data_IF_113782134159
#
_entry.id   IF_113782134159
#
_cell.length_a   1.000
_cell.length_b   1.000
_cell.length_c   1.000
_cell.angle_alpha   90.00
_cell.angle_beta   90.00
_cell.angle_gamma   90.00
#
_symmetry.space_group_name_H-M   'P 1'
#
loop_
_entity.id
_entity.type
_entity.pdbx_description
1 polymer ?
#
# COMPACT_ATOMS: atom_id res chain seq x y z
N UNK A 1 -4.11 12.42 -48.74
CA UNK A 1 -3.56 12.67 -47.46
C UNK A 1 -5.17 12.10 -46.62
N UNK A 2 -4.80 11.18 -46.28
CA UNK A 2 -5.37 10.50 -44.97
C UNK A 2 -5.71 10.80 -43.90
N UNK A 3 -6.86 12.07 -43.31
CA UNK A 3 -6.74 12.20 -42.12
C UNK A 3 -6.74 11.07 -41.20
N UNK A 4 -5.68 11.14 -39.77
CA UNK A 4 -5.62 9.93 -39.03
C UNK A 4 -7.31 10.07 -38.27
N UNK A 5 -7.36 8.94 -38.12
CA UNK A 5 -8.77 8.26 -37.84
C UNK A 5 -8.77 8.69 -36.18
N UNK A 6 -9.39 9.39 -35.85
CA UNK A 6 -9.98 9.94 -34.21
C UNK A 6 -9.80 8.54 -33.31
N UNK A 7 -9.33 8.04 -32.64
CA UNK A 7 -9.34 7.07 -31.65
C UNK A 7 -10.93 7.16 -30.82
N UNK A 8 -11.74 6.35 -30.81
CA UNK A 8 -13.25 6.18 -30.57
C UNK A 8 -12.93 7.01 -28.65
N UNK A 9 -13.97 7.53 -28.35
CA UNK A 9 -13.86 8.54 -26.84
C UNK A 9 -13.65 6.75 -26.02
N UNK A 10 -12.86 7.42 -24.92
CA UNK A 10 -12.90 6.14 -24.38
C UNK A 10 -13.72 6.46 -23.05
N UNK A 11 -14.42 5.20 -22.92
CA UNK A 11 -15.45 5.04 -21.73
C UNK A 11 -15.19 5.78 -20.93
N UNK A 12 -15.66 6.83 -19.85
CA UNK A 12 -16.00 7.29 -18.51
C UNK A 12 -14.87 6.54 -17.57
N UNK A 13 -14.96 5.09 -17.32
CA UNK A 13 -14.69 4.49 -16.61
C UNK A 13 -13.00 4.39 -17.20
N UNK A 14 -12.71 4.06 -18.68
CA UNK A 14 -11.56 3.91 -18.88
C UNK A 14 -10.53 4.60 -18.65
N UNK A 15 -11.38 6.04 -19.22
CA UNK A 15 -10.63 7.69 -18.75
C UNK A 15 -10.29 7.78 -17.36
N UNK A 16 -10.95 7.32 -16.52
CA UNK A 16 -10.65 7.50 -15.02
C UNK A 16 -9.77 6.91 -14.96
N UNK A 17 -9.89 5.02 -15.03
CA UNK A 17 -8.38 4.50 -15.01
C UNK A 17 -7.25 5.32 -14.99
N UNK A 18 -7.34 5.45 -16.83
CA UNK A 18 -5.78 5.87 -17.37
C UNK A 18 -5.50 7.25 -16.88
N UNK A 19 -6.30 8.18 -16.39
CA UNK A 19 -5.87 9.30 -15.94
C UNK A 19 -5.75 8.92 -14.13
N UNK A 20 -5.94 8.11 -13.79
CA UNK A 20 -5.15 7.41 -11.84
C UNK A 20 -3.98 6.76 -12.43
N UNK A 21 -3.44 6.01 -13.21
CA UNK A 21 -2.38 5.67 -14.02
C UNK A 21 -1.30 6.13 -14.06
N UNK A 22 -1.99 7.62 -14.69
CA UNK A 22 -0.71 8.52 -15.33
C UNK A 22 -0.15 9.71 -14.32
N UNK A 23 -1.36 9.92 -13.23
CA UNK A 23 -0.85 10.61 -12.16
C UNK A 23 -0.21 10.13 -10.79
N UNK A 24 -0.21 9.19 -10.76
CA UNK A 24 0.32 8.12 -9.36
C UNK A 24 1.44 8.67 -9.33
N UNK A 25 2.61 8.25 -10.20
CA UNK A 25 4.23 8.24 -10.34
C UNK A 25 4.13 9.75 -9.71
N UNK A 26 3.55 10.97 -9.92
CA UNK A 26 3.74 12.16 -9.70
C UNK A 26 3.18 12.57 -8.28
N UNK A 27 1.96 11.96 -7.89
CA UNK A 27 1.53 12.07 -6.02
C UNK A 27 2.50 11.20 -5.63
N UNK A 28 2.91 10.09 -5.73
CA UNK A 28 4.18 9.43 -4.92
C UNK A 28 5.06 10.35 -4.54
N UNK A 29 5.76 11.03 -5.74
CA UNK A 29 6.85 11.52 -5.88
C UNK A 29 6.72 13.00 -4.59
N UNK A 30 5.49 13.61 -5.00
CA UNK A 30 5.28 14.92 -4.94
C UNK A 30 4.11 15.19 -3.71
N UNK A 31 3.36 14.60 -3.40
CA UNK A 31 2.46 14.01 -2.18
C UNK A 31 0.97 15.27 -2.64
N UNK A 32 1.04 16.06 -1.94
CA UNK A 32 0.05 17.45 -1.70
C UNK A 32 0.15 18.47 -2.13
N UNK A 33 1.59 18.69 -2.43
CA UNK A 33 2.21 19.71 -3.27
C UNK A 33 1.85 19.80 -4.39
N UNK A 34 1.17 18.73 -5.18
CA UNK A 34 1.22 19.16 -6.91
C UNK A 34 0.27 19.93 -6.82
N UNK A 35 -0.21 20.46 -7.84
CA UNK A 35 -1.37 21.28 -8.52
C UNK A 35 -2.00 20.67 -9.09
N UNK A 36 -3.87 20.82 -9.30
CA UNK A 36 -4.40 20.65 -10.47
C UNK A 36 -3.75 20.92 -11.70
N UNK A 37 -3.16 21.45 -12.12
CA UNK A 37 -2.58 21.90 -13.48
C UNK A 37 -1.08 20.92 -14.02
N UNK A 38 -0.85 20.59 -12.85
CA UNK A 38 0.49 19.56 -13.00
C UNK A 38 -0.34 18.42 -13.24
N UNK A 39 -1.46 18.08 -12.29
CA UNK A 39 -1.99 16.83 -12.52
C UNK A 39 -3.02 16.53 -13.77
N UNK A 40 -3.34 18.00 -14.51
CA UNK A 40 -4.04 17.63 -15.54
C UNK A 40 -2.84 17.30 -16.85
N UNK A 41 -1.97 18.10 -16.69
CA UNK A 41 -0.35 17.93 -17.50
C UNK A 41 0.30 16.69 -17.49
N UNK A 42 -0.03 15.73 -16.63
CA UNK A 42 0.73 14.16 -16.03
C UNK A 42 -0.36 13.53 -16.83
N UNK A 43 -1.87 13.94 -16.37
CA UNK A 43 -2.88 13.16 -17.13
C UNK A 43 -2.75 13.24 -18.84
N UNK A 44 -2.27 14.10 -19.51
CA UNK A 44 -2.29 14.20 -20.65
C UNK A 44 -3.68 15.02 -20.90
N UNK A 45 -4.54 15.47 -20.10
CA UNK A 45 -5.55 16.16 -20.48
C UNK A 45 -5.81 17.35 -19.99
N UNK A 46 -7.00 18.17 -20.81
CA UNK A 46 -7.01 19.77 -20.09
C UNK A 46 -7.51 19.51 -18.67
N UNK A 47 -7.11 20.83 -17.62
CA UNK A 47 -7.69 20.68 -16.67
C UNK A 47 -9.03 20.37 -16.06
N UNK A 48 -10.25 21.29 -17.04
CA UNK A 48 -11.71 21.13 -17.21
C UNK A 48 -12.08 19.64 -17.13
N UNK A 49 -11.23 18.90 -18.00
CA UNK A 49 -11.56 17.30 -18.53
C UNK A 49 -10.77 16.45 -17.02
N UNK A 50 -10.21 16.80 -16.62
CA UNK A 50 -9.85 16.07 -14.97
C UNK A 50 -11.26 16.60 -14.24
N UNK A 51 -11.28 17.67 -13.78
CA UNK A 51 -12.44 18.17 -12.62
C UNK A 51 -13.90 17.53 -13.80
N UNK A 52 -14.15 16.57 -14.82
CA UNK A 52 -15.26 16.72 -15.13
C UNK A 52 -15.75 14.48 -14.89
N UNK A 53 -14.16 14.06 -14.28
CA UNK A 53 -13.95 12.87 -14.40
C UNK A 53 -13.42 13.21 -12.39
N UNK A 54 -13.32 13.66 -11.95
CA UNK A 54 -13.09 13.59 -10.78
C UNK A 54 -13.80 15.17 -10.02
N UNK A 55 -14.37 15.09 -9.03
CA UNK A 55 -14.87 16.00 -8.69
C UNK A 55 -14.30 17.55 -7.73
N UNK A 56 -13.26 16.98 -7.20
CA UNK A 56 -11.78 18.05 -6.76
C UNK A 56 -10.39 16.76 -7.03
N UNK A 57 -9.52 17.51 -6.48
CA UNK A 57 -8.59 17.05 -6.49
C UNK A 57 -8.00 15.57 -4.98
N UNK A 58 -9.11 16.06 -4.35
CA UNK A 58 -9.19 15.12 -2.94
C UNK A 58 -9.93 13.66 -3.27
N UNK A 59 -10.49 13.56 -4.00
CA UNK A 59 -11.97 12.48 -4.86
C UNK A 59 -10.65 11.98 -6.25
N UNK A 60 -9.71 12.64 -6.84
CA UNK A 60 -8.35 12.21 -7.17
C UNK A 60 -7.60 11.17 -6.48
N UNK A 61 -7.13 11.76 -5.28
CA UNK A 61 -6.58 11.34 -4.48
C UNK A 61 -6.74 10.04 -3.64
N UNK A 62 -8.00 10.29 -3.89
CA UNK A 62 -8.54 8.86 -2.80
C UNK A 62 -8.92 8.11 -3.97
N UNK A 63 -9.13 8.18 -4.94
CA UNK A 63 -9.44 7.18 -6.28
C UNK A 63 -7.66 6.22 -6.90
N UNK A 64 -6.53 7.06 -6.45
CA UNK A 64 -5.77 6.67 -6.40
C UNK A 64 -5.05 5.51 -5.27
N UNK A 65 -5.69 6.36 -4.39
CA UNK A 65 -4.70 5.57 -2.98
C UNK A 65 -6.05 4.04 -2.98
N UNK A 66 -7.06 3.89 -3.64
CA UNK A 66 -7.67 2.74 -3.36
C UNK A 66 -7.66 1.60 -4.67
N UNK A 67 -6.89 2.35 -5.56
CA UNK A 67 -6.70 1.59 -6.92
C UNK A 67 -4.90 0.92 -6.21
N UNK A 68 -4.26 1.66 -5.68
CA UNK A 68 -2.59 1.10 -4.98
C UNK A 68 -3.31 0.61 -3.88
N UNK A 69 -4.12 0.02 -2.98
CA UNK A 69 -4.53 -0.33 -2.07
C UNK A 69 -5.77 -1.67 -2.10
N UNK A 70 -5.39 -2.22 -3.60
CA UNK A 70 -6.84 -3.21 -4.21
C UNK A 70 -6.12 -4.29 -3.28
N UNK A 71 -6.72 -5.31 -2.78
CA UNK A 71 -6.15 -6.33 -1.80
C UNK A 71 -5.84 -7.59 -2.81
N UNK A 72 -6.68 -7.47 -3.98
CA UNK A 72 -6.64 -8.87 -4.85
C UNK A 72 -5.07 -8.61 -5.28
N UNK A 73 -4.36 -8.26 -5.74
CA UNK A 73 -3.16 -8.57 -6.25
C UNK A 73 -1.99 -8.84 -5.76
N UNK A 74 -2.32 -8.02 -3.97
CA UNK A 74 -1.42 -8.44 -2.95
C UNK A 74 -2.00 -9.84 -2.47
N UNK A 75 -3.05 -10.74 -2.15
CA UNK A 75 -3.48 -11.53 -1.40
C UNK A 75 -2.96 -12.78 -2.34
N UNK A 76 -2.63 -12.55 -3.92
CA UNK A 76 -1.87 -13.36 -4.85
C UNK A 76 -0.68 -13.13 -4.79
N UNK A 77 -0.29 -12.26 -4.28
CA UNK A 77 1.24 -12.64 -4.00
C UNK A 77 1.64 -13.13 -2.99
N UNK A 78 0.91 -13.05 -1.85
CA UNK A 78 1.34 -13.72 0.26
C UNK A 78 0.41 -15.13 -0.27
N UNK A 79 0.13 -15.49 -1.21
CA UNK A 79 -0.09 -16.98 -1.12
C UNK A 79 0.40 -17.76 -1.53
N UNK A 80 1.51 -17.43 -2.23
CA UNK A 80 2.80 -17.87 -2.48
C UNK A 80 3.64 -18.52 -1.09
N UNK A 81 3.65 -17.85 -0.34
CA UNK A 81 4.40 -17.59 1.25
C UNK A 81 3.76 -18.61 2.33
N UNK A 82 2.68 -19.12 1.77
CA UNK A 82 1.53 -19.73 2.90
C UNK A 82 1.45 -21.21 3.03
N UNK A 83 2.31 -22.12 3.56
CA UNK A 83 2.33 -23.57 3.84
C UNK A 83 3.12 -23.76 4.58
N UNK A 84 3.78 -24.97 4.39
CA UNK A 84 4.73 -25.51 5.54
C UNK A 84 6.24 -25.60 5.49
N UNK A 85 6.66 -24.20 4.65
CA UNK A 85 8.04 -23.54 4.53
C UNK A 85 7.99 -23.45 5.88
N UNK A 86 9.59 -22.79 5.95
CA UNK A 86 10.80 -22.30 6.74
C UNK A 86 9.78 -21.16 7.09
N UNK A 87 9.88 -20.94 8.29
CA UNK A 87 9.04 -19.54 9.17
C UNK A 87 9.80 -18.29 8.51
N UNK A 88 11.07 -18.18 8.84
CA UNK A 88 11.55 -16.86 8.36
C UNK A 88 11.28 -16.66 6.99
N UNK A 89 11.73 -17.96 5.85
CA UNK A 89 11.67 -17.64 4.58
C UNK A 89 10.30 -16.92 4.31
N UNK A 90 9.45 -17.72 4.46
CA UNK A 90 7.34 -17.09 4.75
C UNK A 90 8.14 -15.84 5.00
N UNK A 91 8.19 -15.34 5.97
CA UNK A 91 8.08 -14.05 6.90
C UNK A 91 8.94 -13.10 5.92
N UNK A 92 9.83 -13.26 5.22
CA UNK A 92 10.60 -12.83 4.40
C UNK A 92 10.53 -12.41 2.96
N UNK A 93 9.48 -13.53 2.50
CA UNK A 93 8.53 -13.30 1.33
C UNK A 93 7.62 -12.33 1.47
N UNK A 94 6.62 -12.20 2.32
CA UNK A 94 5.60 -11.47 3.19
C UNK A 94 6.19 -9.81 3.39
N UNK A 95 7.75 -10.04 4.02
CA UNK A 95 7.98 -8.28 4.12
C UNK A 95 8.82 -7.88 2.51
N UNK A 96 9.25 -8.25 1.75
CA UNK A 96 9.74 -8.39 0.44
C UNK A 96 8.48 -8.00 -0.24
N UNK A 97 6.95 -8.53 -0.18
CA UNK A 97 5.93 -7.51 -1.45
C UNK A 97 5.34 -6.52 -0.74
N UNK A 98 5.52 -6.44 0.79
CA UNK A 98 4.89 -5.43 1.73
C UNK A 98 5.23 -3.83 1.77
N UNK A 99 6.64 -3.94 1.76
CA UNK A 99 8.02 -2.92 2.02
C UNK A 99 7.88 -2.03 0.69
N UNK A 100 7.37 -2.58 -0.10
CA UNK A 100 7.12 -1.39 -1.38
C UNK A 100 6.22 -0.62 -1.83
N UNK A 101 5.11 -1.64 -1.09
CA UNK A 101 3.50 -1.10 -1.34
C UNK A 101 3.77 0.00 -0.20
N UNK A 102 4.46 -0.07 1.17
CA UNK A 102 3.70 0.58 1.76
C UNK A 102 4.36 1.99 1.71
N UNK A 103 5.66 1.65 0.94
CA UNK A 103 6.48 3.26 0.73
C UNK A 103 5.66 3.85 -0.63
N UNK A 104 5.40 3.48 -1.46
CA UNK A 104 4.59 3.80 -2.80
C UNK A 104 2.78 4.76 -2.04
N UNK A 105 2.76 3.94 -1.04
CA UNK A 105 0.91 4.65 -0.09
C UNK A 105 1.52 5.56 0.92
N UNK A 106 2.18 5.34 1.67
CA UNK A 106 2.67 6.03 2.61
C UNK A 106 2.75 7.56 2.31
N UNK A 107 2.74 8.54 0.94
CA UNK A 107 3.25 9.55 0.88
C UNK A 107 2.03 10.42 0.75
N UNK A 108 1.28 9.48 -0.22
CA UNK A 108 -0.41 9.77 -0.23
C UNK A 108 -1.20 9.74 0.92
N UNK A 109 -1.18 8.90 1.33
CA UNK A 109 -1.73 9.10 2.65
C UNK A 109 -1.45 10.41 3.29
N UNK A 110 -0.44 10.52 3.17
CA UNK A 110 0.26 11.72 4.40
C UNK A 110 -0.47 13.16 3.27
N UNK A 111 -0.03 13.05 2.51
CA UNK A 111 -1.13 14.01 1.10
C UNK A 111 -2.54 14.30 1.61
N UNK A 112 -3.32 13.11 1.59
CA UNK A 112 -4.67 13.00 2.03
C UNK A 112 -4.80 13.83 3.19
N UNK A 113 -4.31 13.51 4.44
CA UNK A 113 -4.44 14.54 5.37
C UNK A 113 -4.32 15.86 5.29
N UNK A 114 -2.97 16.30 4.90
CA UNK A 114 -2.66 17.48 4.60
C UNK A 114 -4.03 18.54 3.99
N UNK A 115 -4.80 17.61 2.83
CA UNK A 115 -5.94 18.62 1.71
C UNK A 115 -6.97 18.60 2.75
N UNK A 116 -7.29 17.65 3.44
CA UNK A 116 -8.52 16.96 4.26
C UNK A 116 -8.80 17.93 5.24
N UNK A 117 -8.50 18.42 5.87
CA UNK A 117 -8.29 18.80 7.27
C UNK A 117 -9.18 17.51 8.14
N UNK A 118 -9.50 18.04 9.86
CA UNK A 118 -10.45 17.28 10.44
C UNK A 118 -12.06 17.07 9.88
N UNK A 119 -12.36 17.91 8.99
CA UNK A 119 -13.61 17.66 8.45
C UNK A 119 -13.80 16.26 7.70
N UNK A 120 -12.84 15.69 6.91
CA UNK A 120 -13.02 14.73 5.91
C UNK A 120 -12.56 13.28 6.49
N UNK A 121 -12.42 13.05 7.66
CA UNK A 121 -12.14 11.88 8.43
C UNK A 121 -13.35 10.63 8.02
N UNK A 122 -14.97 11.60 8.36
CA UNK A 122 -15.84 10.86 8.06
C UNK A 122 -16.53 10.04 6.48
N UNK A 123 -15.89 11.33 5.27
CA UNK A 123 -15.96 10.76 3.80
C UNK A 123 -15.31 9.80 3.29
N UNK A 124 -14.31 9.13 4.38
CA UNK A 124 -13.29 8.47 3.57
C UNK A 124 -13.64 7.12 3.24
N UNK A 125 -14.15 7.21 2.29
CA UNK A 125 -14.01 5.66 1.25
C UNK A 125 -13.34 4.55 1.52
N UNK A 126 -11.72 5.54 1.89
CA UNK A 126 -10.55 5.40 1.97
C UNK A 126 -9.49 4.58 3.44
N UNK A 127 -10.59 4.59 3.94
CA UNK A 127 -10.47 3.92 5.67
C UNK A 127 -10.64 2.45 5.06
N UNK A 128 -11.67 2.22 4.24
CA UNK A 128 -12.25 0.76 3.92
C UNK A 128 -11.41 -0.09 3.38
N UNK A 129 -10.77 0.52 1.99
CA UNK A 129 -9.61 0.13 1.28
C UNK A 129 -8.74 -0.24 2.15
N UNK A 130 -8.38 0.74 3.11
CA UNK A 130 -6.82 1.20 4.04
C UNK A 130 -7.03 -0.41 4.98
N UNK A 131 -8.03 -0.93 5.53
CA UNK A 131 -8.39 -1.87 6.35
C UNK A 131 -8.55 -2.79 5.55
N UNK A 132 -8.78 -2.95 3.95
CA UNK A 132 -9.38 -4.20 3.39
C UNK A 132 -7.98 -4.97 3.29
N UNK A 133 -6.75 -3.79 2.76
CA UNK A 133 -5.87 -4.36 2.90
C UNK A 133 -4.87 -4.45 3.65
N UNK A 134 -4.87 -4.12 5.01
CA UNK A 134 -4.28 -4.31 6.01
C UNK A 134 -4.69 -5.79 6.90
N UNK A 135 -5.73 -6.02 6.14
CA UNK A 135 -6.43 -7.34 6.66
C UNK A 135 -6.08 -8.29 6.18
N UNK A 136 -5.60 -8.02 4.65
CA UNK A 136 -5.09 -9.19 3.67
C UNK A 136 -3.36 -9.40 3.97
N UNK A 137 -3.09 -8.26 4.38
CA UNK A 137 -1.45 -8.38 5.16
C UNK A 137 -1.23 -9.23 6.55
N UNK A 138 -2.39 -9.16 7.14
CA UNK A 138 -2.57 -9.50 8.49
C UNK A 138 -2.98 -10.98 8.36
N UNK A 139 -3.84 -10.97 7.52
CA UNK A 139 -4.41 -13.14 7.36
C UNK A 139 -3.15 -13.86 6.76
N UNK A 140 -2.24 -13.01 5.78
CA UNK A 140 -0.88 -13.93 5.16
C UNK A 140 0.16 -14.15 6.78
N UNK A 141 0.51 -13.19 7.34
CA UNK A 141 1.52 -13.26 8.30
C UNK A 141 0.61 -14.49 9.40
N UNK A 142 -0.44 -14.19 9.50
CA UNK A 142 -1.32 -15.20 10.78
C UNK A 142 -1.45 -16.39 9.99
N UNK A 143 -1.48 -17.17 8.42
CA UNK A 143 -1.27 -18.42 7.63
C UNK A 143 0.28 -18.46 7.87
N UNK A 144 1.20 -17.87 7.43
CA UNK A 144 2.65 -18.62 7.89
C UNK A 144 2.78 -18.92 8.95
N UNK A 145 2.46 -17.81 10.32
CA UNK A 145 2.97 -18.35 11.44
C UNK A 145 2.09 -19.58 12.47
N UNK A 146 1.06 -19.98 11.45
CA UNK A 146 0.19 -20.77 12.28
C UNK A 146 0.75 -22.25 12.23
N UNK A 147 0.94 -22.65 11.09
CA UNK A 147 1.82 -23.87 11.40
C UNK A 147 2.96 -23.91 12.84
N UNK A 148 3.65 -22.75 12.45
CA UNK A 148 4.64 -22.73 13.59
C UNK A 148 4.49 -22.32 15.03
N UNK A 149 2.90 -22.27 15.53
CA UNK A 149 2.58 -21.37 16.84
C UNK A 149 2.94 -21.94 17.82
N UNK A 150 3.50 -23.24 18.08
CA UNK A 150 3.87 -23.97 19.22
C UNK A 150 5.36 -23.23 19.47
N UNK A 151 6.02 -23.03 18.90
CA UNK A 151 7.49 -22.52 18.56
C UNK A 151 7.31 -20.66 19.18
N UNK A 152 6.15 -20.01 18.74
CA UNK A 152 6.17 -18.71 19.04
C UNK A 152 5.55 -18.56 20.63
N UNK A 153 6.47 -17.79 21.26
CA UNK A 153 5.42 -16.73 22.93
C UNK A 153 4.55 -16.56 22.61
N UNK A 154 3.93 -15.85 21.37
CA UNK A 154 2.93 -14.90 21.40
C UNK A 154 1.82 -15.56 20.10
N UNK A 155 0.91 -15.32 20.56
CA UNK A 155 -0.65 -15.99 19.29
C UNK A 155 0.48 -15.62 17.70
N UNK A 156 -0.10 -16.38 16.66
CA UNK A 156 -0.21 -15.53 15.57
C UNK A 156 -0.67 -14.65 15.16
N UNK A 157 -1.79 -14.43 15.68
CA UNK A 157 -2.40 -12.75 15.73
C UNK A 157 -1.91 -11.64 16.69
N UNK A 158 -1.32 -11.86 17.49
CA UNK A 158 -0.39 -11.40 18.11
C UNK A 158 0.93 -11.10 17.56
N UNK A 159 1.39 -11.66 16.78
CA UNK A 159 3.06 -11.97 16.05
C UNK A 159 2.41 -10.90 14.60
N UNK A 160 1.21 -10.79 14.07
CA UNK A 160 0.83 -10.47 12.88
C UNK A 160 0.88 -8.76 13.19
N UNK A 161 0.03 -8.94 14.12
CA UNK A 161 0.07 -7.22 14.75
C UNK A 161 1.10 -6.42 14.86
N UNK A 162 2.18 -7.11 15.88
CA UNK A 162 3.45 -6.64 15.71
C UNK A 162 4.49 -6.41 14.49
N UNK A 163 4.60 -7.45 13.90
CA UNK A 163 5.28 -7.55 12.75
C UNK A 163 4.88 -6.30 11.68
N UNK A 164 3.17 -6.07 11.10
CA UNK A 164 3.02 -5.55 10.84
C UNK A 164 3.43 -3.80 11.16
N UNK A 165 3.13 -3.88 12.09
CA UNK A 165 3.24 -2.05 13.04
C UNK A 165 4.49 -1.64 12.83
N UNK A 166 5.94 -3.06 12.53
CA UNK A 166 7.07 -2.73 12.44
C UNK A 166 7.58 -2.55 11.34
N UNK A 167 6.92 -3.26 10.14
CA UNK A 167 6.82 -2.62 8.37
C UNK A 167 6.47 -1.36 8.23
N UNK A 168 5.66 -1.21 9.07
CA UNK A 168 4.84 0.38 8.85
C UNK A 168 5.92 1.42 9.16
N UNK A 169 6.57 1.18 10.78
CA UNK A 169 7.23 1.97 10.93
C UNK A 169 8.33 1.86 10.47
N UNK A 170 9.20 0.74 10.06
CA UNK A 170 10.01 1.23 9.04
C UNK A 170 10.31 1.83 7.82
N UNK A 171 9.07 2.12 7.41
CA UNK A 171 9.17 3.31 5.76
C UNK A 171 8.76 5.02 6.26
N UNK A 172 8.48 4.96 7.43
CA UNK A 172 8.51 6.15 8.15
C UNK A 172 9.30 7.47 6.96
N UNK A 173 8.60 8.43 6.66
CA UNK A 173 9.42 9.69 6.09
C UNK A 173 10.51 10.26 6.56
N UNK A 174 10.46 10.27 7.83
CA UNK A 174 11.69 10.65 8.78
C UNK A 174 13.14 9.54 8.90
N UNK A 175 12.90 8.84 8.14
CA UNK A 175 13.84 7.58 7.95
C UNK A 175 14.82 7.49 6.78
N UNK A 176 16.47 8.11 7.26
CA UNK A 176 16.92 8.19 5.81
C UNK A 176 17.11 6.67 5.25
N UNK A 177 17.07 6.86 3.97
CA UNK A 177 17.29 5.57 3.63
C UNK A 177 17.71 4.74 3.43
N UNK A 178 19.53 5.12 3.88
CA UNK A 178 20.55 4.25 4.49
C UNK A 178 20.00 3.30 5.87
N UNK A 179 19.08 4.28 6.73
CA UNK A 179 18.93 3.79 8.17
C UNK A 179 17.15 2.91 7.85
N UNK A 180 16.94 2.66 6.69
CA UNK A 180 15.78 1.68 6.19
C UNK A 180 15.74 0.05 6.88
N UNK A 181 15.47 -0.42 7.92
CA UNK A 181 15.77 -2.08 8.00
C UNK A 181 15.14 -3.34 6.72
N UNK A 182 15.96 -4.09 6.02
CA UNK A 182 15.31 -4.70 5.44
C UNK A 182 14.91 -5.63 6.23
N UNK A 183 13.96 -6.45 4.67
CA UNK A 183 12.94 -7.71 5.09
C UNK A 183 13.61 -8.79 6.19
N UNK A 184 14.85 -9.01 6.05
CA UNK A 184 15.44 -9.85 6.52
C UNK A 184 15.78 -9.45 8.15
N UNK A 185 16.04 -8.21 8.20
CA UNK A 185 16.37 -7.34 9.66
C UNK A 185 15.07 -7.41 10.17
N UNK A 186 14.34 -7.05 9.55
CA UNK A 186 12.92 -6.36 10.45
C UNK A 186 12.22 -7.95 10.95
N UNK A 187 12.24 -9.26 10.14
CA UNK A 187 12.00 -10.52 10.69
C UNK A 187 12.51 -11.19 11.47
N UNK A 188 14.20 -11.77 11.43
CA UNK A 188 15.39 -11.30 12.30
C UNK A 188 15.03 -10.75 13.80
N UNK A 189 14.81 -9.33 13.75
CA UNK A 189 14.34 -9.07 15.25
C UNK A 189 13.10 -9.65 15.55
N UNK A 190 11.93 -9.34 14.75
CA UNK A 190 10.82 -9.85 15.27
C UNK A 190 10.67 -11.27 15.99
N UNK A 191 11.72 -12.46 14.92
CA UNK A 191 11.62 -13.50 15.45
C UNK A 191 12.44 -13.86 16.48
N UNK A 192 13.73 -13.43 16.86
CA UNK A 192 14.63 -13.06 18.07
C UNK A 192 13.41 -13.02 19.52
N UNK A 193 12.41 -12.03 19.37
CA UNK A 193 11.78 -11.69 20.49
C UNK A 193 10.91 -12.51 20.55
N UNK A 194 10.10 -13.51 19.92
CA UNK A 194 8.89 -13.91 19.66
C UNK A 194 9.38 -15.31 19.76
N UNK A 195 10.61 -16.08 19.45
CA UNK A 195 10.80 -17.49 19.04
C UNK A 195 11.12 -17.93 20.87
N UNK A 196 10.59 -19.23 21.39
CA UNK A 196 11.01 -19.48 23.13
C UNK A 196 12.50 -19.76 22.71
N UNK A 197 13.13 -19.33 24.03
CA UNK A 197 14.32 -19.86 24.14
C UNK A 197 14.46 -21.53 24.14
N UNK A 198 15.71 -22.50 23.32
CA UNK A 198 15.71 -23.87 23.88
C UNK A 198 15.64 -24.40 25.50
N UNK A 199 15.79 -23.79 26.16
CA UNK A 199 15.72 -23.66 27.64
C UNK A 199 14.08 -23.75 28.04
N UNK A 200 13.16 -23.14 27.67
CA UNK A 200 11.81 -23.03 27.94
C UNK A 200 10.70 -24.20 27.48
N UNK A 201 11.07 -25.07 27.34
CA UNK A 201 10.35 -26.12 26.61
C UNK A 201 10.15 -27.42 27.79
#
# INVERSE_FOLDING_TARGET
MTRPRRAPPLDREARRLKIIERVTPLLAARGAAVTTRELAAAAGVAEGTLFSVFEDKHSLLMAVIQRRLDPRPVREQLARFVGDGALEEGLVGVANVILPSIADVHPLVVALHGIAGQACENRLGGKGAIREWLGAVSDAVVAVTTPHAAELRVTPARFSHMFSTLLFASRMPHLAAEDRASAEDIVRFCLRGALKSPQEG
#
